data_IF_894700470750
#
_entry.id   IF_894700470750
#
_cell.length_a   1.000
_cell.length_b   1.000
_cell.length_c   1.000
_cell.angle_alpha   90.00
_cell.angle_beta   90.00
_cell.angle_gamma   90.00
#
_symmetry.space_group_name_H-M   'P 1'
#
loop_
_entity.id
_entity.type
_entity.pdbx_description
1 polymer ?
#
# COMPACT_ATOMS: atom_id res chain seq x y z
N UNK A 1 -21.04 10.96 46.65
CA UNK A 1 -20.25 10.65 45.84
C UNK A 1 -20.99 9.81 45.00
N UNK A 2 -21.45 10.31 43.96
CA UNK A 2 -22.07 9.72 42.66
C UNK A 2 -20.90 9.38 41.19
N UNK A 3 -21.11 8.05 41.37
CA UNK A 3 -19.33 7.21 40.21
C UNK A 3 -20.11 7.12 39.02
N UNK A 4 -20.17 8.25 38.41
CA UNK A 4 -20.35 7.58 36.63
C UNK A 4 -19.62 6.97 36.00
N UNK A 5 -20.40 5.65 35.22
CA UNK A 5 -19.41 4.77 34.06
C UNK A 5 -18.64 5.83 33.41
N UNK A 6 -17.49 5.35 33.04
CA UNK A 6 -16.71 6.01 32.36
C UNK A 6 -17.29 5.49 30.60
N UNK A 7 -17.58 6.02 29.66
CA UNK A 7 -17.79 6.55 28.54
C UNK A 7 -16.48 5.45 27.67
N UNK A 8 -16.94 4.11 27.53
CA UNK A 8 -16.03 3.30 26.46
C UNK A 8 -16.01 4.02 25.34
N UNK A 9 -14.73 4.54 24.55
CA UNK A 9 -14.82 5.05 22.84
C UNK A 9 -15.14 3.70 22.37
N UNK A 10 -16.04 3.47 21.41
CA UNK A 10 -16.41 2.38 20.60
C UNK A 10 -15.52 2.31 19.51
N UNK A 11 -15.14 0.53 19.28
CA UNK A 11 -14.50 0.45 18.14
C UNK A 11 -15.19 0.92 16.67
N UNK A 12 -14.22 1.73 16.09
CA UNK A 12 -14.51 2.29 14.96
C UNK A 12 -14.34 0.82 13.98
N UNK A 13 -15.14 0.58 13.22
CA UNK A 13 -15.28 -0.95 12.38
C UNK A 13 -14.28 -0.46 11.56
N UNK A 14 -13.33 -1.30 11.90
CA UNK A 14 -12.28 -1.05 10.77
C UNK A 14 -12.69 -2.11 9.59
N UNK A 15 -13.40 -0.97 8.08
CA UNK A 15 -13.59 -2.40 7.01
C UNK A 15 -11.70 -2.68 6.71
N UNK A 16 -11.86 -3.68 6.26
CA UNK A 16 -11.02 -4.85 5.93
C UNK A 16 -10.74 -4.54 4.18
N UNK A 17 -10.87 -3.33 4.12
CA UNK A 17 -10.46 -3.77 2.42
C UNK A 17 -9.66 -4.92 1.89
N UNK A 18 -10.07 -5.74 0.67
CA UNK A 18 -9.67 -6.55 0.42
C UNK A 18 -7.78 -6.39 -0.22
N UNK A 19 -7.03 -7.10 0.02
CA UNK A 19 -6.30 -7.37 -0.28
C UNK A 19 -6.36 -7.50 -2.04
N UNK A 20 -4.94 -6.47 -2.94
CA UNK A 20 -5.17 -6.67 -4.30
C UNK A 20 -5.25 -8.02 -5.02
N UNK A 21 -6.22 -8.71 -5.28
CA UNK A 21 -5.36 -10.00 -5.81
C UNK A 21 -4.13 -9.64 -7.20
N UNK A 22 -3.71 -10.69 -7.52
CA UNK A 22 -2.67 -10.75 -8.39
C UNK A 22 -3.48 -10.69 -9.50
N UNK A 23 -3.11 -9.72 -10.40
CA UNK A 23 -4.00 -9.72 -12.21
C UNK A 23 -3.12 -10.70 -12.41
N UNK A 24 -4.54 -11.89 -12.84
CA UNK A 24 -4.43 -12.58 -14.03
C UNK A 24 -4.61 -12.13 -15.12
N UNK A 25 -3.40 -11.69 -15.85
CA UNK A 25 -4.09 -11.55 -17.27
C UNK A 25 -4.39 -12.39 -18.40
N UNK A 26 -5.09 -12.16 -19.29
CA UNK A 26 -5.44 -12.66 -20.38
C UNK A 26 -4.30 -12.14 -21.70
N UNK A 27 -4.08 -13.24 -22.24
CA UNK A 27 -3.26 -13.16 -23.20
C UNK A 27 -2.82 -11.67 -24.24
N UNK A 28 -2.08 -10.85 -24.75
CA UNK A 28 -1.62 -10.53 -25.97
C UNK A 28 -0.88 -9.89 -26.20
N UNK A 29 0.28 -10.22 -26.96
CA UNK A 29 1.05 -9.45 -28.17
C UNK A 29 2.79 -9.54 -27.16
N UNK A 30 3.63 -9.63 -28.63
CA UNK A 30 4.98 -10.25 -27.81
C UNK A 30 5.96 -9.04 -27.73
N UNK A 31 6.25 -8.77 -26.16
CA UNK A 31 7.16 -7.36 -25.95
C UNK A 31 7.30 -7.05 -24.96
N UNK A 32 6.95 -7.88 -23.90
CA UNK A 32 7.23 -8.03 -22.48
C UNK A 32 6.26 -7.16 -21.75
N UNK A 33 4.90 -7.66 -21.15
CA UNK A 33 4.00 -7.57 -20.23
C UNK A 33 4.64 -6.20 -19.32
N UNK A 34 4.71 -4.94 -19.32
CA UNK A 34 5.18 -4.73 -17.60
C UNK A 34 4.02 -4.85 -16.43
N UNK A 35 4.83 -4.44 -15.62
CA UNK A 35 3.70 -4.89 -14.51
C UNK A 35 3.48 -3.67 -13.59
N UNK A 36 2.63 -2.80 -13.81
CA UNK A 36 2.01 -1.61 -13.95
C UNK A 36 1.59 -1.21 -12.21
N UNK A 37 2.12 -0.25 -11.29
CA UNK A 37 1.57 0.05 -10.19
C UNK A 37 0.29 1.02 -10.20
N UNK A 38 -1.09 0.54 -9.93
CA UNK A 38 -2.03 1.45 -9.86
C UNK A 38 -2.25 2.45 -8.99
N UNK A 39 -1.22 2.51 -7.97
CA UNK A 39 -1.39 3.74 -6.96
C UNK A 39 -0.48 4.42 -7.51
N UNK A 40 0.76 4.51 -8.11
CA UNK A 40 1.72 5.26 -8.45
C UNK A 40 2.31 5.41 -9.91
N UNK A 41 1.98 4.75 -10.81
CA UNK A 41 1.69 4.39 -12.40
C UNK A 41 3.34 4.19 -12.35
N UNK A 42 4.79 3.15 -11.67
CA UNK A 42 5.19 3.08 -11.80
C UNK A 42 5.28 1.76 -12.40
N UNK A 43 6.36 1.51 -13.86
CA UNK A 43 6.42 0.33 -14.25
C UNK A 43 7.39 -0.52 -13.95
N UNK A 44 7.19 -1.91 -13.94
CA UNK A 44 8.67 -2.96 -13.27
C UNK A 44 8.54 -3.89 -14.72
N UNK A 45 9.43 -4.50 -15.00
CA UNK A 45 9.97 -5.70 -16.05
C UNK A 45 9.59 -6.82 -15.87
N UNK A 46 9.46 -6.83 -14.11
CA UNK A 46 9.90 -8.30 -13.68
C UNK A 46 8.59 -8.42 -12.34
N UNK A 47 8.30 -9.52 -12.41
CA UNK A 47 6.95 -9.53 -11.38
C UNK A 47 7.17 -9.51 -9.76
N UNK A 48 8.84 -10.43 -9.59
CA UNK A 48 9.57 -10.37 -8.25
C UNK A 48 10.09 -8.74 -8.07
N UNK A 49 9.94 -7.91 -8.70
CA UNK A 49 9.95 -6.30 -7.62
C UNK A 49 8.91 -5.54 -7.93
N UNK A 50 7.92 -5.99 -8.66
CA UNK A 50 6.29 -5.52 -9.23
C UNK A 50 6.07 -5.96 -7.54
N UNK A 51 6.39 -7.62 -6.82
CA UNK A 51 5.79 -8.09 -6.04
C UNK A 51 6.18 -7.21 -4.27
N UNK A 52 7.72 -7.10 -4.71
CA UNK A 52 8.18 -6.41 -3.37
C UNK A 52 7.65 -4.64 -3.44
N UNK A 53 8.08 -4.08 -4.59
CA UNK A 53 7.35 -3.01 -4.95
C UNK A 53 5.60 -2.51 -4.16
N UNK A 54 4.78 -3.27 -4.38
CA UNK A 54 3.03 -3.61 -3.58
C UNK A 54 3.42 -3.97 -2.24
N UNK A 55 4.63 -4.57 -1.60
CA UNK A 55 4.97 -4.67 -0.23
C UNK A 55 5.11 -3.25 0.48
N UNK A 56 5.38 -2.41 -0.13
CA UNK A 56 5.79 -1.18 0.88
C UNK A 56 4.67 -0.14 0.77
N UNK A 57 3.73 0.12 0.04
CA UNK A 57 2.07 0.14 0.28
C UNK A 57 1.57 -0.19 1.33
N UNK A 58 0.69 0.41 2.00
CA UNK A 58 -0.22 0.41 3.21
C UNK A 58 -1.49 -0.61 2.66
N UNK A 59 -2.04 -1.34 3.56
CA UNK A 59 -2.96 -1.94 3.49
C UNK A 59 -4.41 -1.07 3.03
N UNK A 60 -4.32 0.27 3.96
CA UNK A 60 -5.46 1.12 3.97
C UNK A 60 -5.35 2.03 3.37
N UNK A 61 -3.98 2.38 3.18
CA UNK A 61 -3.81 3.85 2.77
C UNK A 61 -2.37 3.50 1.36
N UNK A 62 -2.38 3.77 0.41
CA UNK A 62 -1.46 3.48 -0.70
C UNK A 62 -0.34 4.30 -0.69
N UNK A 63 -0.19 5.74 0.38
CA UNK A 63 0.50 6.32 0.72
C UNK A 63 0.94 6.62 2.19
N UNK A 64 0.74 5.44 2.91
CA UNK A 64 1.33 4.87 4.01
C UNK A 64 2.14 3.84 3.80
N UNK A 65 3.75 4.25 4.33
CA UNK A 65 4.59 3.08 4.15
C UNK A 65 4.16 1.88 4.77
N UNK A 66 4.26 0.36 4.52
CA UNK A 66 4.15 -0.82 5.29
C UNK A 66 5.02 -1.01 6.60
N UNK A 67 6.25 -0.53 6.08
CA UNK A 67 7.45 -0.77 7.31
C UNK A 67 7.46 0.03 7.92
N UNK A 68 7.17 1.31 8.15
CA UNK A 68 7.31 2.51 8.99
C UNK A 68 5.78 3.03 9.94
N UNK A 69 4.95 2.85 9.06
CA UNK A 69 3.40 3.50 9.29
C UNK A 69 3.43 5.18 8.58
N UNK A 70 4.49 5.38 8.09
CA UNK A 70 4.56 7.28 7.52
C UNK A 70 3.63 7.00 6.83
N UNK A 71 2.83 7.98 6.90
CA UNK A 71 1.82 8.78 5.60
C UNK A 71 2.31 9.91 4.82
N UNK A 72 2.20 10.32 3.47
CA UNK A 72 3.04 10.76 3.02
C UNK A 72 1.61 11.56 2.12
N UNK A 73 1.80 12.96 1.47
CA UNK A 73 0.49 13.51 0.72
C UNK A 73 0.34 12.97 -0.13
N UNK A 74 1.15 11.97 -1.38
CA UNK A 74 1.18 11.94 -2.84
C UNK A 74 2.57 11.11 -3.15
N UNK A 75 2.25 10.67 -4.40
CA UNK A 75 3.26 9.49 -5.19
C UNK A 75 4.25 10.07 -5.21
N UNK A 76 5.08 11.02 -5.72
CA UNK A 76 6.10 11.40 -5.51
C UNK A 76 6.71 11.43 -4.06
N UNK A 77 6.25 12.11 -2.97
CA UNK A 77 6.36 11.78 -1.56
C UNK A 77 6.78 10.41 -0.90
N UNK A 78 6.00 9.63 -1.66
CA UNK A 78 5.89 8.32 -1.35
C UNK A 78 6.99 7.74 -2.00
N UNK A 79 7.21 7.75 -3.29
CA UNK A 79 8.57 7.18 -3.97
C UNK A 79 9.32 7.74 -3.25
N UNK A 80 9.71 8.82 -3.03
CA UNK A 80 10.78 9.11 -1.90
C UNK A 80 10.88 8.88 -0.73
N UNK A 81 10.39 8.95 -0.65
CA UNK A 81 10.39 7.96 1.01
C UNK A 81 10.97 6.21 0.64
N UNK A 82 10.16 5.88 0.34
CA UNK A 82 10.58 4.39 0.15
C UNK A 82 12.64 4.06 -0.58
N UNK A 83 12.50 5.03 -1.55
CA UNK A 83 13.93 4.87 -2.27
C UNK A 83 15.27 5.42 -1.21
N UNK A 84 14.86 6.29 0.05
CA UNK A 84 15.85 6.62 0.68
C UNK A 84 15.57 6.29 2.36
N UNK A 85 14.44 6.02 2.57
CA UNK A 85 14.38 5.64 3.79
C UNK A 85 15.02 3.81 3.95
N UNK A 86 16.25 3.96 4.90
CA UNK A 86 16.60 2.62 4.91
C UNK A 86 15.24 1.92 6.37
N UNK A 87 14.43 1.23 5.65
CA UNK A 87 13.63 -0.01 6.49
C UNK A 87 14.89 -0.82 6.88
N UNK A 88 14.84 -1.46 8.31
CA UNK A 88 15.62 -2.85 8.66
C UNK A 88 14.81 -3.96 8.60
#
# INVERSE_FOLDING_TARGET
>A
PSLHPGATPEPKSVVRSPLPSPPTSPASAPGKEEYNCSYCDIAFRDIVMYTMHMGYHGYQDPFQCNMCGQQTTDKVAFFLHIARSSHS
#
